data_IF_418122569051
#
_entry.id   IF_418122569051
#
_cell.length_a   1.000
_cell.length_b   1.000
_cell.length_c   1.000
_cell.angle_alpha   90.00
_cell.angle_beta   90.00
_cell.angle_gamma   90.00
#
_symmetry.space_group_name_H-M   'P 1'
#
loop_
_entity.id
_entity.type
_entity.pdbx_description
1 polymer ?
#
# COMPACT_ATOMS: atom_id res chain seq x y z
N UNK A 1 25.87 -35.56 -4.72
CA UNK A 1 24.86 -35.27 -5.17
C UNK A 1 24.00 -33.89 -3.84
N UNK A 2 24.03 -33.16 -4.38
CA UNK A 2 23.74 -32.00 -3.35
C UNK A 2 22.37 -32.24 -3.30
N UNK A 3 21.49 -32.87 -1.65
CA UNK A 3 20.23 -32.42 -1.88
C UNK A 3 19.61 -31.10 -1.80
N UNK A 4 19.10 -30.61 -2.94
CA UNK A 4 18.16 -29.73 -2.47
C UNK A 4 17.04 -29.65 -1.98
N UNK A 5 16.70 -29.75 -0.59
CA UNK A 5 15.15 -30.20 0.11
C UNK A 5 14.84 -28.74 -0.92
N UNK A 6 13.88 -28.89 -0.89
CA UNK A 6 12.84 -28.41 -1.30
C UNK A 6 12.28 -28.21 -0.62
N UNK A 7 11.58 -27.09 0.48
CA UNK A 7 10.84 -26.81 1.17
C UNK A 7 9.31 -27.14 0.44
N UNK A 8 9.02 -27.85 -0.65
CA UNK A 8 7.86 -27.33 -1.64
C UNK A 8 6.53 -27.87 -0.57
N UNK A 9 6.20 -26.73 -0.16
CA UNK A 9 4.93 -27.00 0.74
C UNK A 9 4.19 -26.86 -0.40
N UNK A 10 2.82 -28.06 0.21
CA UNK A 10 1.62 -27.91 -1.06
C UNK A 10 1.12 -27.02 -1.66
N UNK A 11 0.72 -26.82 -2.53
CA UNK A 11 0.03 -25.35 -3.12
C UNK A 11 -1.09 -25.38 -2.16
N UNK A 12 -1.82 -26.12 -1.86
CA UNK A 12 -2.88 -25.81 -0.71
C UNK A 12 -2.57 -25.17 0.56
N UNK A 13 -1.50 -25.74 0.98
CA UNK A 13 -0.69 -24.72 2.26
C UNK A 13 -0.33 -23.20 1.67
N UNK A 14 -0.27 -22.89 0.96
CA UNK A 14 0.31 -21.72 0.46
C UNK A 14 -1.06 -21.00 0.05
N UNK A 15 -2.29 -21.26 -0.68
CA UNK A 15 -3.66 -21.34 -0.58
C UNK A 15 -4.77 -21.84 -0.80
N UNK A 16 -5.07 -21.78 -0.09
CA UNK A 16 -6.58 -22.79 -0.28
C UNK A 16 -7.95 -22.59 -0.82
N UNK A 17 -7.79 -21.97 -2.19
CA UNK A 17 -8.87 -21.34 -3.31
C UNK A 17 -8.96 -22.36 -4.05
N UNK A 18 -10.54 -22.74 -4.83
CA UNK A 18 -10.59 -23.44 -5.76
C UNK A 18 -9.90 -22.93 -7.55
N UNK A 19 -9.39 -22.00 -7.42
CA UNK A 19 -8.72 -21.30 -8.71
C UNK A 19 -7.32 -22.25 -8.84
N UNK A 20 -7.51 -22.95 -9.37
CA UNK A 20 -5.79 -23.70 -10.04
C UNK A 20 -4.80 -23.05 -10.60
N UNK A 21 -5.25 -21.77 -11.44
CA UNK A 21 -4.41 -20.98 -11.92
C UNK A 21 -3.53 -20.58 -10.96
N UNK A 22 -4.15 -19.64 -10.32
CA UNK A 22 -4.52 -18.19 -8.90
C UNK A 22 -3.10 -19.22 -8.02
N UNK A 23 -3.76 -20.70 -7.85
CA UNK A 23 -2.82 -20.93 -6.60
C UNK A 23 -1.74 -21.50 -7.29
N UNK A 24 -1.63 -22.25 -8.05
CA UNK A 24 -0.50 -22.50 -9.04
C UNK A 24 0.72 -21.08 -8.90
N UNK A 25 0.27 -20.18 -9.85
CA UNK A 25 1.10 -19.00 -9.90
C UNK A 25 1.20 -18.70 -8.38
N UNK A 26 0.33 -18.35 -7.57
CA UNK A 26 0.62 -17.89 -6.15
C UNK A 26 1.68 -18.86 -5.70
N UNK A 27 1.82 -20.44 -5.39
CA UNK A 27 2.89 -21.37 -5.06
C UNK A 27 3.98 -21.34 -5.56
N UNK A 28 4.36 -20.78 -6.91
CA UNK A 28 5.80 -20.37 -7.83
C UNK A 28 6.10 -19.44 -7.31
N UNK A 29 5.16 -18.17 -7.03
CA UNK A 29 5.89 -16.99 -7.02
C UNK A 29 6.67 -16.86 -5.15
N UNK A 30 5.88 -17.44 -4.53
CA UNK A 30 5.97 -18.02 -3.15
C UNK A 30 7.53 -19.18 -3.19
N UNK A 31 7.78 -20.04 -4.74
CA UNK A 31 8.61 -21.02 -4.23
C UNK A 31 10.11 -19.71 -4.54
N UNK A 32 9.68 -18.83 -5.59
CA UNK A 32 11.17 -17.90 -6.21
C UNK A 32 11.49 -16.88 -5.16
N UNK A 33 10.25 -16.36 -4.16
CA UNK A 33 11.15 -15.37 -3.03
C UNK A 33 11.17 -16.03 -1.77
N UNK A 34 10.92 -17.44 -1.43
CA UNK A 34 11.36 -18.05 -0.74
C UNK A 34 12.71 -17.89 -0.37
N UNK A 35 13.38 -18.31 -1.29
CA UNK A 35 14.91 -18.71 -0.78
C UNK A 35 15.61 -17.11 -0.68
N UNK A 36 15.32 -16.12 -1.40
CA UNK A 36 15.67 -15.09 -1.62
C UNK A 36 15.58 -14.52 0.13
N UNK A 37 14.23 -14.24 0.22
CA UNK A 37 13.63 -13.77 1.75
C UNK A 37 14.90 -14.46 2.93
N UNK A 38 14.68 -15.78 2.67
CA UNK A 38 15.01 -16.66 3.87
C UNK A 38 16.25 -16.08 4.32
N UNK A 39 17.58 -16.06 3.12
CA UNK A 39 18.69 -15.47 3.12
C UNK A 39 19.03 -14.05 3.94
N UNK A 40 18.21 -13.52 3.06
CA UNK A 40 18.16 -11.73 3.62
C UNK A 40 17.74 -11.83 5.44
N UNK A 41 16.58 -12.39 5.64
CA UNK A 41 16.48 -12.45 7.11
C UNK A 41 17.34 -13.19 7.94
N UNK A 42 17.78 -14.16 7.51
CA UNK A 42 19.24 -14.75 7.98
C UNK A 42 20.09 -13.98 8.39
N UNK A 43 20.31 -13.01 7.29
CA UNK A 43 21.78 -12.30 7.23
C UNK A 43 21.53 -11.31 8.66
N UNK A 44 20.01 -10.72 8.07
CA UNK A 44 19.55 -9.59 9.20
C UNK A 44 19.44 -9.81 10.32
N UNK A 45 18.98 -10.78 10.61
CA UNK A 45 18.90 -11.51 12.60
C UNK A 45 20.53 -11.25 13.09
N UNK A 46 21.61 -12.04 12.31
CA UNK A 46 22.81 -12.33 12.80
C UNK A 46 23.08 -10.72 12.77
N UNK A 47 23.36 -9.96 11.78
CA UNK A 47 24.07 -8.40 12.29
C UNK A 47 23.23 -7.78 13.24
N UNK A 48 22.56 -8.05 14.09
CA UNK A 48 21.50 -7.51 14.72
C UNK A 48 21.75 -8.55 15.94
N UNK A 49 21.57 -9.69 16.11
CA UNK A 49 22.54 -10.63 17.18
C UNK A 49 23.62 -10.08 17.19
N UNK A 50 24.94 -9.81 16.31
CA UNK A 50 26.16 -9.42 16.71
C UNK A 50 26.23 -7.88 17.08
N UNK A 51 25.19 -6.93 17.17
CA UNK A 51 25.21 -6.10 17.74
C UNK A 51 24.30 -5.56 19.05
N UNK A 52 24.02 -6.98 19.80
CA UNK A 52 23.42 -7.34 20.75
C UNK A 52 21.69 -7.03 20.91
N UNK A 53 21.28 -6.88 19.56
CA UNK A 53 19.77 -7.29 19.64
C UNK A 53 19.31 -8.60 19.70
N UNK A 54 18.76 -8.78 20.82
CA UNK A 54 18.23 -10.17 21.18
C UNK A 54 16.91 -10.74 21.36
N UNK A 55 16.04 -9.38 20.45
CA UNK A 55 13.98 -9.91 20.25
C UNK A 55 14.84 -10.49 18.92
N UNK A 56 13.41 -11.09 18.56
CA UNK A 56 13.03 -11.50 17.06
C UNK A 56 12.50 -10.38 16.55
N UNK A 57 12.49 -10.69 15.42
CA UNK A 57 12.34 -9.29 14.04
C UNK A 57 11.17 -9.59 13.56
N UNK A 58 10.29 -8.93 13.62
CA UNK A 58 9.31 -8.38 12.81
C UNK A 58 8.96 -8.08 11.36
N UNK A 59 8.34 -8.52 10.69
CA UNK A 59 8.51 -8.61 9.40
C UNK A 59 7.18 -8.31 8.70
N UNK A 60 6.66 -6.60 8.20
CA UNK A 60 5.41 -6.53 7.53
C UNK A 60 5.22 -7.41 6.66
N UNK A 61 3.96 -7.78 6.03
CA UNK A 61 3.13 -8.42 4.87
C UNK A 61 2.52 -7.23 4.40
N UNK A 62 2.12 -7.83 3.08
CA UNK A 62 1.09 -7.31 2.04
C UNK A 62 -0.28 -6.81 3.04
N UNK A 63 -0.76 -7.42 3.64
CA UNK A 63 -2.07 -7.52 4.23
C UNK A 63 -1.80 -6.30 5.53
N UNK A 64 -0.92 -5.92 5.36
CA UNK A 64 -0.68 -4.96 6.77
C UNK A 64 -0.23 -5.33 7.64
N UNK A 65 -0.63 -6.60 8.33
CA UNK A 65 0.47 -7.13 9.42
C UNK A 65 1.43 -7.68 9.69
N UNK A 66 2.09 -7.61 11.04
CA UNK A 66 3.25 -8.79 11.26
C UNK A 66 3.51 -9.85 11.36
N UNK A 67 4.78 -10.60 11.03
CA UNK A 67 4.84 -11.87 11.34
C UNK A 67 6.31 -11.96 11.79
N UNK A 68 6.66 -12.92 12.88
CA UNK A 68 7.81 -13.20 13.27
C UNK A 68 8.67 -13.58 12.06
N UNK A 69 9.86 -13.44 11.80
CA UNK A 69 10.84 -13.59 11.00
C UNK A 69 11.04 -14.92 11.18
N UNK A 70 10.68 -16.08 11.98
CA UNK A 70 10.95 -17.44 12.10
C UNK A 70 9.72 -18.05 11.53
N UNK A 71 8.54 -17.60 10.81
CA UNK A 71 7.58 -17.76 10.49
C UNK A 71 7.77 -17.26 8.87
N UNK A 72 7.98 -16.18 8.69
CA UNK A 72 7.74 -15.66 7.17
C UNK A 72 8.21 -16.39 6.16
N UNK A 73 9.41 -16.83 6.72
CA UNK A 73 9.93 -18.30 5.15
C UNK A 73 8.57 -19.43 5.13
N UNK A 74 7.46 -19.59 6.07
CA UNK A 74 6.47 -20.33 5.21
C UNK A 74 5.83 -20.00 4.18
N UNK A 75 5.39 -18.37 4.16
CA UNK A 75 4.54 -18.15 3.19
C UNK A 75 5.08 -16.64 2.90
N UNK A 76 6.46 -16.62 2.48
CA UNK A 76 7.11 -15.55 2.03
C UNK A 76 6.05 -14.72 0.90
N UNK A 77 5.39 -15.38 0.18
CA UNK A 77 4.31 -14.44 -1.27
C UNK A 77 3.68 -13.37 -0.13
N UNK A 78 3.56 -13.82 1.06
CA UNK A 78 2.14 -12.92 1.87
C UNK A 78 3.39 -11.28 2.26
N UNK A 79 4.41 -11.21 1.85
CA UNK A 79 5.86 -10.39 1.69
C UNK A 79 5.59 -9.24 1.05
N UNK A 80 4.84 -9.63 -0.45
CA UNK A 80 4.67 -8.84 -1.47
C UNK A 80 3.74 -7.24 -1.26
N UNK A 81 4.05 -6.69 -1.66
CA UNK A 81 3.42 -4.88 -1.45
C UNK A 81 3.62 -4.60 0.00
N UNK A 82 4.30 -5.42 0.93
CA UNK A 82 4.62 -4.82 2.29
C UNK A 82 4.80 -3.69 2.23
N UNK A 83 5.53 -2.92 1.39
CA UNK A 83 6.28 -1.50 1.67
C UNK A 83 4.77 -0.77 1.76
N UNK A 84 4.24 -0.39 0.74
CA UNK A 84 3.23 0.29 0.49
C UNK A 84 2.21 -0.05 1.46
N UNK A 85 2.14 -1.25 2.15
CA UNK A 85 0.73 -1.91 2.99
C UNK A 85 1.53 -0.92 4.25
N UNK A 86 2.52 -1.27 4.83
CA UNK A 86 3.31 -0.16 5.95
C UNK A 86 2.73 1.18 5.92
N UNK A 87 3.00 2.28 4.94
CA UNK A 87 2.41 3.64 4.82
C UNK A 87 1.12 3.73 5.13
N UNK A 88 0.14 2.43 4.54
CA UNK A 88 -1.38 2.75 4.99
C UNK A 88 -1.60 2.34 6.14
N UNK A 89 -1.16 1.73 6.64
CA UNK A 89 -1.06 1.53 8.36
C UNK A 89 -0.73 2.58 9.22
N UNK A 90 0.33 2.92 8.83
CA UNK A 90 0.84 4.21 9.53
C UNK A 90 -0.35 5.42 9.30
N UNK A 91 -1.02 5.46 7.69
CA UNK A 91 -1.49 6.60 7.80
C UNK A 91 -2.86 6.39 8.39
N UNK A 92 -3.56 5.05 8.65
CA UNK A 92 -4.68 4.53 9.45
C UNK A 92 -4.49 5.25 10.76
N UNK A 93 -3.45 4.46 11.69
CA UNK A 93 -2.67 4.59 13.13
C UNK A 93 -3.04 6.26 13.54
N UNK A 94 -2.23 7.12 12.28
CA UNK A 94 -2.08 8.56 12.82
C UNK A 94 -3.63 9.39 12.11
N UNK A 95 -4.31 8.68 11.67
CA UNK A 95 -5.29 9.40 11.31
C UNK A 95 -7.19 9.12 12.24
N UNK A 96 -6.58 7.77 12.86
CA UNK A 96 -7.23 7.79 13.66
C UNK A 96 -6.75 8.37 14.99
N UNK A 97 -5.65 8.67 15.70
CA UNK A 97 -5.65 9.56 16.71
C UNK A 97 -5.89 11.24 16.14
N UNK A 98 -5.90 11.44 14.99
CA UNK A 98 -6.28 13.16 14.44
C UNK A 98 -7.70 12.97 14.24
N UNK A 99 -8.89 11.88 14.68
CA UNK A 99 -9.89 11.74 14.71
C UNK A 99 -10.65 11.76 12.98
N UNK A 100 -9.81 11.59 12.67
CA UNK A 100 -10.47 11.72 10.82
C UNK A 100 -10.64 10.27 10.51
N UNK A 101 -11.87 9.74 10.33
CA UNK A 101 -11.93 8.48 9.52
C UNK A 101 -11.76 7.82 8.04
N UNK A 102 -11.98 8.89 7.41
CA UNK A 102 -11.86 8.60 5.87
C UNK A 102 -10.06 9.27 4.95
N UNK A 103 -9.78 8.49 4.42
CA UNK A 103 -8.62 9.15 4.02
C UNK A 103 -7.82 8.48 2.62
N UNK A 104 -7.98 8.87 1.90
CA UNK A 104 -7.18 8.86 1.22
C UNK A 104 -5.75 8.90 0.89
N UNK A 105 -4.88 8.09 1.02
CA UNK A 105 -3.01 7.77 1.18
C UNK A 105 -2.60 8.11 0.04
N UNK A 106 -1.68 9.02 0.09
CA UNK A 106 -0.68 9.56 -0.90
C UNK A 106 0.61 9.34 -0.52
N UNK A 107 1.94 7.94 -0.70
CA UNK A 107 2.82 7.93 -0.53
C UNK A 107 3.28 8.14 -2.07
N UNK A 108 4.60 9.24 -2.13
CA UNK A 108 5.30 9.45 -3.16
C UNK A 108 6.62 9.35 -2.90
N UNK A 109 7.67 8.45 -3.77
CA UNK A 109 8.96 8.01 -3.45
C UNK A 109 9.89 8.96 -4.77
N UNK A 110 11.06 8.20 -5.22
CA UNK A 110 11.81 8.42 -6.20
C UNK A 110 11.06 8.27 -7.49
N UNK A 111 10.35 7.15 -7.28
CA UNK A 111 10.50 5.95 -8.50
C UNK A 111 8.65 6.37 -8.72
N UNK A 112 7.88 5.81 -8.00
CA UNK A 112 6.49 5.77 -7.70
C UNK A 112 5.61 6.53 -6.82
N UNK A 113 4.57 6.47 -7.37
CA UNK A 113 3.31 7.26 -6.27
C UNK A 113 2.54 5.91 -5.66
N UNK A 114 2.30 5.41 -4.76
CA UNK A 114 1.36 4.37 -3.92
C UNK A 114 0.19 5.07 -3.29
N UNK A 115 -1.45 4.70 -3.84
CA UNK A 115 -2.77 5.12 -3.22
C UNK A 115 -3.33 4.09 -2.84
N UNK A 116 -3.76 4.31 -1.45
CA UNK A 116 -4.86 3.42 -1.13
C UNK A 116 -5.75 4.46 -0.25
N UNK A 117 -6.90 3.55 0.30
CA UNK A 117 -8.00 4.15 0.81
C UNK A 117 -8.70 3.59 1.83
N UNK A 118 -8.71 4.42 2.88
CA UNK A 118 -9.19 4.15 3.99
C UNK A 118 -10.43 4.44 4.58
N UNK A 119 -11.32 3.62 5.31
CA UNK A 119 -12.96 4.09 5.81
C UNK A 119 -13.39 3.54 6.90
N UNK A 120 -13.68 5.01 7.79
CA UNK A 120 -14.01 4.41 9.24
C UNK A 120 -12.30 4.02 9.94
N UNK A 121 -11.52 4.25 9.57
CA UNK A 121 -10.06 3.75 10.25
C UNK A 121 -9.39 2.50 9.53
N UNK A 122 -10.67 2.21 8.76
CA UNK A 122 -10.06 0.58 8.51
C UNK A 122 -9.63 0.53 6.36
N UNK A 123 -8.31 0.17 6.43
CA UNK A 123 -7.83 0.27 5.41
C UNK A 123 -8.63 -0.74 4.10
N UNK A 124 -8.81 -0.57 3.22
CA UNK A 124 -9.25 -1.57 2.01
C UNK A 124 -8.51 -2.42 1.67
N UNK A 125 -8.87 -3.90 1.31
CA UNK A 125 -8.24 -4.63 1.31
C UNK A 125 -8.29 -5.38 -0.50
N UNK A 126 -7.48 -6.21 -0.58
CA UNK A 126 -7.45 -6.88 -1.33
C UNK A 126 -6.95 -8.27 -1.90
N UNK A 127 -7.83 -9.13 -2.06
CA UNK A 127 -6.99 -10.65 -2.54
C UNK A 127 -6.42 -10.95 -3.48
N UNK A 128 -6.33 -10.40 -4.05
CA UNK A 128 -5.66 -10.40 -6.25
C UNK A 128 -4.81 -9.30 -6.55
N UNK A 129 -3.59 -9.43 -7.01
CA UNK A 129 -2.76 -8.65 -7.25
C UNK A 129 -2.51 -9.23 -8.22
N UNK A 130 -2.22 -8.37 -9.66
CA UNK A 130 -1.39 -9.05 -11.39
C UNK A 130 -0.47 -8.21 -11.47
N UNK A 131 0.40 -9.33 -11.22
CA UNK A 131 2.02 -8.79 -11.52
C UNK A 131 1.98 -9.00 -13.40
N UNK A 132 3.35 -8.57 -13.45
CA UNK A 132 3.68 -9.01 -15.09
C UNK A 132 3.01 -9.57 -16.37
N UNK A 133 2.26 -9.76 -17.23
CA UNK A 133 1.80 -10.74 -18.20
C UNK A 133 0.99 -11.06 -17.50
N UNK A 134 -0.23 -10.19 -16.95
CA UNK A 134 -1.33 -10.73 -16.48
C UNK A 134 -1.29 -11.98 -15.48
N UNK A 135 -0.35 -12.28 -14.78
CA UNK A 135 -0.05 -13.52 -13.66
C UNK A 135 -0.59 -13.07 -12.47
N UNK A 136 -1.81 -13.24 -11.95
CA UNK A 136 -2.84 -13.47 -10.50
C UNK A 136 -1.62 -14.13 -9.83
N UNK A 137 -1.55 -13.39 -8.58
CA UNK A 137 -1.40 -13.87 -7.25
C UNK A 137 -2.20 -13.78 -6.36
N UNK A 138 -3.01 -14.21 -5.74
CA UNK A 138 -4.06 -14.53 -4.67
C UNK A 138 -3.17 -14.44 -3.35
N UNK A 139 -3.31 -13.54 -2.83
CA UNK A 139 -2.98 -13.21 -1.22
C UNK A 139 -3.36 -12.17 -0.57
N UNK A 140 -4.08 -12.13 0.86
CA UNK A 140 -4.58 -11.20 0.92
C UNK A 140 -3.51 -9.81 1.55
N UNK A 141 -4.19 -8.89 0.75
CA UNK A 141 -2.95 -7.25 1.05
C UNK A 141 -4.17 -5.99 1.28
N UNK A 142 -3.12 -5.15 1.61
CA UNK A 142 -4.09 -3.97 1.92
C UNK A 142 -4.05 -3.43 0.23
N UNK A 143 -4.99 -3.02 -0.33
CA UNK A 143 -5.20 -2.57 -1.79
C UNK A 143 -5.17 -1.02 -1.61
N UNK A 144 -3.74 -1.43 -2.67
CA UNK A 144 -2.67 0.11 -3.06
C UNK A 144 -2.06 0.02 -4.43
N UNK A 145 -2.87 1.12 -5.10
CA UNK A 145 -2.79 1.50 -6.76
C UNK A 145 -1.61 1.96 -7.00
N UNK A 146 -0.27 1.33 -7.47
CA UNK A 146 0.70 2.27 -7.95
C UNK A 146 1.25 2.61 -9.34
N UNK A 147 1.44 3.48 -9.53
CA UNK A 147 2.42 4.34 -10.72
C UNK A 147 3.00 4.50 -10.76
N UNK A 148 4.07 4.58 -11.96
CA UNK A 148 5.30 5.28 -11.97
C UNK A 148 5.48 6.82 -12.28
N UNK A 149 5.04 7.65 -11.42
CA UNK A 149 5.08 8.81 -11.40
C UNK A 149 5.96 8.98 -9.77
N UNK A 150 7.31 9.63 -9.83
CA UNK A 150 7.85 9.64 -8.72
C UNK A 150 8.86 11.01 -8.99
N UNK A 151 9.83 11.76 -7.64
CA UNK A 151 10.36 12.51 -7.81
C UNK A 151 11.58 12.38 -8.96
N UNK A 152 12.40 11.22 -9.17
CA UNK A 152 12.63 10.60 -10.66
C UNK A 152 12.15 10.62 -12.08
N UNK A 153 10.80 10.97 -11.89
CA UNK A 153 10.26 10.75 -13.29
C UNK A 153 10.85 11.60 -14.38
N UNK A 154 11.14 11.42 -15.46
CA UNK A 154 11.44 11.69 -16.28
C UNK A 154 10.73 12.61 -17.25
N UNK A 155 10.96 13.77 -17.49
CA UNK A 155 10.30 14.53 -18.80
C UNK A 155 10.56 15.15 -19.84
N UNK A 156 10.32 14.44 -20.93
CA UNK A 156 10.83 14.61 -22.10
C UNK A 156 9.80 14.88 -23.27
N UNK A 157 10.13 15.27 -24.40
CA UNK A 157 9.21 15.54 -25.66
C UNK A 157 9.38 14.39 -26.39
N UNK A 158 8.25 13.69 -26.73
CA UNK A 158 7.54 12.69 -27.31
C UNK A 158 7.95 12.85 -28.91
N UNK A 159 8.14 11.91 -29.49
CA UNK A 159 7.55 11.95 -30.94
C UNK A 159 6.79 12.83 -31.33
N UNK A 160 5.38 12.89 -30.66
CA UNK A 160 4.79 13.61 -31.44
C UNK A 160 4.76 14.96 -30.74
N UNK A 161 5.95 15.33 -30.50
CA UNK A 161 6.05 16.91 -30.07
C UNK A 161 5.29 17.04 -28.56
N UNK A 162 4.89 16.26 -28.32
CA UNK A 162 4.34 16.64 -26.75
C UNK A 162 5.06 16.42 -25.37
N UNK A 163 5.17 16.86 -24.75
CA UNK A 163 5.60 16.87 -22.79
C UNK A 163 4.93 15.31 -22.31
N UNK A 164 5.48 14.87 -22.07
CA UNK A 164 5.36 13.00 -21.18
C UNK A 164 6.11 13.26 -20.13
N UNK A 165 5.83 12.96 -18.78
CA UNK A 165 6.37 12.74 -17.20
C UNK A 165 6.28 11.25 -17.36
N UNK A 166 7.15 10.58 -17.47
CA UNK A 166 7.58 9.26 -16.94
C UNK A 166 6.77 8.41 -17.84
N UNK A 167 6.44 6.92 -17.70
CA UNK A 167 6.73 6.30 -16.78
C UNK A 167 8.48 5.84 -16.27
N UNK A 168 9.19 6.12 -17.19
CA UNK A 168 10.65 5.57 -16.99
C UNK A 168 11.43 7.17 -15.62
N UNK A 169 12.01 6.40 -14.87
CA UNK A 169 12.71 7.30 -14.30
C UNK A 169 14.01 7.06 -13.99
N UNK A 170 14.84 8.55 -13.88
CA UNK A 170 16.09 8.29 -13.24
C UNK A 170 16.63 7.56 -12.60
N UNK A 171 15.86 6.95 -11.60
CA UNK A 171 16.43 6.43 -10.30
C UNK A 171 16.77 7.20 -9.26
N UNK A 172 17.92 6.45 -8.74
CA UNK A 172 18.98 7.11 -7.87
C UNK A 172 20.45 7.16 -8.24
N UNK A 173 20.67 6.62 -9.16
CA UNK A 173 21.51 6.76 -10.04
C UNK A 173 21.86 6.56 -11.91
N UNK A 174 21.85 7.51 -12.33
CA UNK A 174 22.64 8.57 -12.20
C UNK A 174 21.53 9.58 -11.18
N UNK A 175 20.22 9.38 -11.63
CA UNK A 175 19.21 9.83 -11.06
C UNK A 175 19.00 11.50 -11.23
N UNK A 176 18.29 12.46 -10.47
CA UNK A 176 17.79 13.90 -11.25
C UNK A 176 19.51 14.59 -11.46
N UNK A 177 19.61 14.97 -12.45
CA UNK A 177 20.36 16.25 -12.50
C UNK A 177 20.72 17.27 -11.55
N UNK A 178 19.93 17.83 -10.08
CA UNK A 178 20.61 18.33 -9.29
C UNK A 178 21.24 17.21 -8.45
N UNK A 179 21.26 15.84 -8.45
CA UNK A 179 21.91 15.04 -7.57
C UNK A 179 23.39 15.41 -7.88
N UNK A 180 23.82 15.97 -9.33
CA UNK A 180 25.09 15.84 -9.49
C UNK A 180 26.09 14.62 -9.70
N UNK A 181 25.24 13.25 -9.96
CA UNK A 181 26.06 12.30 -10.28
C UNK A 181 25.64 12.03 -12.42
N UNK A 182 25.97 13.44 -12.36
CA UNK A 182 25.74 13.01 -14.27
C UNK A 182 24.66 12.83 -14.57
N UNK A 183 23.46 12.68 -13.94
CA UNK A 183 22.21 13.10 -14.63
C UNK A 183 21.90 13.57 -15.51
N UNK A 184 21.29 13.52 -17.15
CA UNK A 184 21.21 14.93 -17.92
C UNK A 184 19.57 14.84 -18.14
N UNK A 185 18.64 13.74 -17.66
CA UNK A 185 17.61 13.79 -17.95
C UNK A 185 16.89 14.97 -17.27
N UNK A 186 15.89 16.18 -17.60
CA UNK A 186 14.88 16.68 -16.32
C UNK A 186 14.11 15.66 -15.52
N UNK A 187 13.80 15.98 -14.55
CA UNK A 187 12.97 15.11 -13.60
C UNK A 187 12.07 15.95 -12.99
N UNK A 188 11.02 15.44 -12.07
CA UNK A 188 10.13 15.57 -11.22
C UNK A 188 11.07 16.71 -10.14
N UNK A 189 11.70 16.15 -10.10
CA UNK A 189 12.61 16.96 -8.32
C UNK A 189 13.00 17.87 -9.28
N UNK A 190 14.10 17.71 -9.98
CA UNK A 190 14.80 19.30 -10.90
C UNK A 190 13.46 20.15 -11.27
N UNK A 191 12.54 20.15 -11.68
CA UNK A 191 11.46 20.55 -11.87
C UNK A 191 11.32 21.70 -10.47
N UNK A 192 10.52 20.80 -9.04
CA UNK A 192 10.53 21.25 -8.03
C UNK A 192 11.60 22.05 -7.17
N UNK A 193 12.83 21.38 -7.71
CA UNK A 193 14.35 22.34 -7.39
C UNK A 193 14.09 23.51 -8.28
N UNK A 194 13.82 23.59 -9.34
CA UNK A 194 13.76 25.61 -10.17
C UNK A 194 12.62 26.39 -9.71
N UNK A 195 11.53 25.48 -9.37
CA UNK A 195 10.03 26.44 -8.69
C UNK A 195 10.71 26.71 -7.32
N UNK A 196 11.62 26.58 -6.73
CA UNK A 196 11.88 26.68 -5.66
C UNK A 196 11.19 26.37 -4.22
N UNK A 197 10.36 25.31 -4.94
CA UNK A 197 10.10 24.45 -3.58
C UNK A 197 10.65 23.33 -2.99
N UNK A 198 12.40 23.24 -3.65
CA UNK A 198 13.36 22.32 -2.55
C UNK A 198 14.05 23.51 -2.77
N UNK A 199 14.90 23.42 -1.35
CA UNK A 199 16.11 24.29 -0.72
C UNK A 199 17.20 23.42 -1.24
N UNK A 200 18.08 24.04 -2.06
CA UNK A 200 18.79 23.91 -3.27
C UNK A 200 20.69 23.42 -2.16
N UNK A 201 20.70 24.28 -1.37
CA UNK A 201 21.54 23.99 -0.08
C UNK A 201 21.46 23.30 1.32
N UNK A 202 20.49 22.31 1.25
CA UNK A 202 19.99 21.39 1.77
C UNK A 202 19.35 20.02 1.38
N UNK A 203 19.87 19.65 -0.30
CA UNK A 203 19.26 18.37 -0.62
C UNK A 203 20.03 17.18 0.15
N UNK A 204 19.16 16.66 0.73
CA UNK A 204 19.73 15.17 1.29
C UNK A 204 20.64 14.08 0.63
N UNK A 205 21.43 13.61 0.99
CA UNK A 205 22.56 12.61 -0.15
C UNK A 205 22.77 13.04 -1.30
N UNK A 206 23.15 14.51 -1.51
CA UNK A 206 24.15 14.85 -2.42
C UNK A 206 25.32 16.14 -2.07
N UNK A 207 26.41 14.89 -2.48
CA UNK A 207 27.17 15.50 -1.78
C UNK A 207 28.50 16.77 -2.66
N UNK A 208 27.79 16.99 -4.16
CA UNK A 208 28.09 18.04 -4.92
C UNK A 208 26.58 18.61 -5.51
N UNK A 209 25.82 19.29 -5.49
CA UNK A 209 25.07 19.80 -5.72
C UNK A 209 25.38 20.81 -6.89
N UNK A 210 24.83 20.28 -8.29
CA UNK A 210 25.10 21.68 -9.16
C UNK A 210 24.48 22.77 -9.02
N UNK A 211 24.93 23.70 -10.25
CA UNK A 211 24.05 24.92 -9.97
C UNK A 211 22.60 24.90 -10.43
N UNK A 212 21.61 25.65 -10.03
CA UNK A 212 20.03 26.16 -10.74
C UNK A 212 20.36 26.56 -12.17
N UNK A 213 21.47 26.93 -12.07
CA UNK A 213 21.81 27.92 -14.05
C UNK A 213 22.26 26.90 -14.40
N UNK A 214 22.65 25.41 -14.34
CA UNK A 214 22.81 24.25 -14.70
C UNK A 214 21.31 23.46 -15.21
N UNK A 215 21.11 23.21 -13.92
CA UNK A 215 19.35 22.63 -14.39
C UNK A 215 18.25 23.40 -15.25
N UNK A 216 18.79 24.91 -15.20
CA UNK A 216 17.66 25.67 -15.83
C UNK A 216 18.39 25.42 -17.77
N UNK A 217 19.59 25.85 -17.96
CA UNK A 217 19.62 25.26 -19.03
C UNK A 217 19.53 23.98 -19.97
N UNK A 218 19.68 22.83 -18.88
CA UNK A 218 18.69 21.34 -19.75
C UNK A 218 17.31 21.58 -19.37
N UNK A 219 17.22 22.43 -18.65
CA UNK A 219 15.43 22.18 -18.85
C UNK A 219 14.83 23.14 -20.35
N UNK A 220 15.51 24.35 -19.91
CA UNK A 220 15.40 24.92 -21.29
C UNK A 220 15.77 24.56 -22.72
N UNK A 221 17.22 23.65 -23.15
CA UNK A 221 17.29 23.30 -23.78
C UNK A 221 15.95 21.79 -24.26
N UNK A 222 16.20 20.79 -23.64
CA UNK A 222 15.09 19.91 -23.88
C UNK A 222 13.66 19.63 -23.64
N UNK A 223 13.09 20.70 -23.16
CA UNK A 223 12.04 21.12 -22.92
C UNK A 223 11.14 22.33 -23.40
N UNK A 224 11.95 23.49 -23.18
CA UNK A 224 11.48 24.28 -23.57
C UNK A 224 11.50 25.44 -24.40
N UNK A 225 12.82 25.13 -25.25
CA UNK A 225 12.88 24.93 -26.70
C UNK A 225 11.81 24.83 -27.79
N UNK A 226 11.52 23.62 -26.87
CA UNK A 226 10.82 22.54 -28.11
C UNK A 226 9.27 22.87 -27.94
N UNK A 227 8.82 23.74 -26.85
CA UNK A 227 7.73 24.06 -26.59
C UNK A 227 7.28 25.64 -26.48
N UNK A 228 8.50 26.31 -26.64
CA UNK A 228 8.45 27.89 -26.55
C UNK A 228 8.42 28.34 -25.50
N UNK A 229 8.84 27.97 -24.30
CA UNK A 229 8.74 28.18 -22.76
C UNK A 229 10.31 28.43 -22.61
N UNK A 230 10.58 29.25 -21.39
CA UNK A 230 11.24 29.22 -20.40
C UNK A 230 11.98 28.16 -19.60
N UNK A 231 12.93 28.24 -18.70
CA UNK A 231 13.03 27.20 -18.23
C UNK A 231 12.05 26.95 -16.72
N UNK A 232 11.56 27.79 -16.55
CA UNK A 232 10.65 28.09 -15.30
C UNK A 232 9.22 27.65 -15.76
N UNK A 233 8.80 28.08 -17.11
CA UNK A 233 7.93 27.71 -17.76
C UNK A 233 7.58 26.09 -18.02
N UNK A 234 9.33 25.44 -18.37
CA UNK A 234 9.06 24.07 -18.64
C UNK A 234 9.02 23.44 -17.59
N UNK A 235 9.75 23.59 -16.30
CA UNK A 235 9.64 23.18 -14.78
C UNK A 235 8.12 23.21 -14.49
N UNK A 236 7.44 24.40 -14.67
CA UNK A 236 5.71 24.11 -14.63
C UNK A 236 4.99 23.47 -15.03
N UNK A 237 5.03 23.32 -16.43
CA UNK A 237 4.58 22.36 -17.39
C UNK A 237 4.83 21.05 -17.22
N UNK A 238 5.81 20.83 -17.02
CA UNK A 238 6.41 19.36 -16.28
C UNK A 238 5.48 18.74 -14.94
N UNK A 239 5.47 19.94 -13.66
CA UNK A 239 4.81 19.60 -12.93
C UNK A 239 3.43 19.21 -13.07
N UNK A 240 3.10 20.33 -13.42
CA UNK A 240 1.58 20.34 -14.20
C UNK A 240 1.33 18.45 -14.68
N UNK A 241 1.85 18.19 -15.94
CA UNK A 241 1.72 16.52 -16.30
C UNK A 241 2.09 15.54 -15.30
N UNK A 242 2.91 15.75 -14.18
CA UNK A 242 2.99 14.77 -12.96
C UNK A 242 1.93 15.27 -12.37
N UNK A 243 1.45 15.80 -11.78
CA UNK A 243 0.02 16.35 -10.95
C UNK A 243 -1.21 15.21 -11.63
N UNK A 244 -1.35 15.75 -13.13
CA UNK A 244 -2.37 15.23 -13.47
C UNK A 244 -2.61 13.67 -13.70
N UNK A 245 -1.41 13.22 -13.97
CA UNK A 245 -1.25 11.55 -13.78
C UNK A 245 -1.41 11.28 -12.64
N UNK A 246 -0.85 11.65 -11.21
CA UNK A 246 -1.29 11.43 -9.73
C UNK A 246 -2.47 11.45 -9.32
N UNK A 247 -3.06 12.43 -10.23
CA UNK A 247 -4.49 12.56 -9.61
C UNK A 247 -5.57 11.72 -10.79
N UNK A 248 -5.08 11.01 -11.81
CA UNK A 248 -5.63 10.20 -12.21
C UNK A 248 -5.57 8.96 -11.30
N UNK A 249 -4.80 8.95 -11.11
CA UNK A 249 -4.71 7.34 -9.84
C UNK A 249 -5.25 7.66 -8.62
N UNK A 250 -5.19 9.00 -7.97
CA UNK A 250 -6.40 9.10 -7.05
C UNK A 250 -8.30 8.91 -7.63
N UNK A 251 -7.85 9.36 -8.55
CA UNK A 251 -9.50 8.92 -9.22
C UNK A 251 -10.00 8.04 -9.01
N UNK A 252 -9.16 7.24 -9.67
CA UNK A 252 -9.10 5.38 -9.90
C UNK A 252 -9.65 4.74 -8.74
N UNK A 253 -8.50 5.01 -7.46
CA UNK A 253 -9.25 4.28 -6.26
C UNK A 253 -10.46 4.88 -5.43
N UNK A 254 -10.96 6.22 -5.92
CA UNK A 254 -11.99 6.82 -5.71
C UNK A 254 -13.13 6.69 -6.09
N UNK A 255 -13.23 7.38 -7.17
CA UNK A 255 -14.42 7.94 -8.18
C UNK A 255 -14.99 6.24 -8.48
N UNK A 256 -13.88 5.83 -9.33
CA UNK A 256 -13.96 4.30 -10.13
C UNK A 256 -14.72 3.61 -8.79
N UNK A 257 -14.39 3.52 -7.44
CA UNK A 257 -14.84 2.68 -6.87
C UNK A 257 -16.14 3.28 -5.98
N UNK A 258 -16.92 4.39 -6.33
CA UNK A 258 -18.07 5.09 -5.86
C UNK A 258 -17.50 5.90 -5.17
N UNK A 259 -16.13 6.02 -4.02
CA UNK A 259 -16.36 7.48 -3.60
C UNK A 259 -16.13 8.19 -3.98
N UNK A 260 -16.44 9.76 -3.14
CA UNK A 260 -15.94 10.66 -3.44
C UNK A 260 -14.98 11.37 -2.58
N UNK A 261 -14.10 11.99 -3.32
CA UNK A 261 -13.04 12.44 -2.81
C UNK A 261 -13.08 13.82 -1.59
N UNK A 262 -13.99 14.14 -2.16
CA UNK A 262 -14.87 15.10 -0.63
C UNK A 262 -15.03 15.05 0.10
N UNK A 263 -15.63 13.59 0.39
CA UNK A 263 -15.11 13.63 1.94
C UNK A 263 -14.00 12.48 2.64
N UNK A 264 -13.23 12.89 1.62
CA UNK A 264 -12.00 12.46 2.46
C UNK A 264 -11.13 13.49 3.29
N UNK A 265 -9.65 13.12 3.40
CA UNK A 265 -8.91 14.04 3.57
C UNK A 265 -7.71 13.29 2.95
N UNK A 266 -6.37 14.02 2.33
CA UNK A 266 -5.65 13.44 1.45
C UNK A 266 -4.40 13.26 2.66
N UNK A 267 -4.07 12.14 2.76
CA UNK A 267 -2.86 12.09 4.02
C UNK A 267 -1.82 11.94 3.02
N UNK A 268 -1.01 12.88 3.17
CA UNK A 268 0.45 12.79 2.37
C UNK A 268 1.92 12.41 2.45
N UNK A 269 2.75 11.55 2.44
CA UNK A 269 4.03 11.39 2.90
C UNK A 269 4.69 10.47 1.74
N UNK A 270 5.54 10.21 2.09
CA UNK A 270 6.93 10.14 1.10
C UNK A 270 7.86 10.69 1.27
N UNK A 271 8.66 10.94 0.26
CA UNK A 271 10.18 11.71 0.18
C UNK A 271 9.17 12.93 -0.69
N UNK A 272 8.52 12.97 -1.38
CA UNK A 272 8.22 13.75 -2.51
C UNK A 272 6.78 14.68 -2.47
N UNK A 273 6.22 13.68 -1.73
CA UNK A 273 4.31 13.47 -1.64
C UNK A 273 4.19 14.94 -1.09
N UNK A 274 4.59 15.37 -0.20
CA UNK A 274 4.20 16.44 0.48
C UNK A 274 4.40 17.61 -0.41
N UNK A 275 4.66 17.73 -1.43
CA UNK A 275 5.52 18.88 -2.41
C UNK A 275 3.85 19.09 -3.19
N UNK A 276 3.49 17.79 -3.53
CA UNK A 276 2.25 17.74 -4.63
C UNK A 276 1.06 17.77 -4.24
N UNK A 277 0.81 17.34 -2.63
CA UNK A 277 -0.37 17.14 -2.11
C UNK A 277 -1.31 18.36 -1.92
N UNK A 278 -1.39 19.29 -1.62
CA UNK A 278 -2.19 20.47 -1.81
C UNK A 278 -2.89 20.83 -3.61
N UNK A 279 -1.79 20.86 -4.46
CA UNK A 279 -2.30 20.99 -5.99
C UNK A 279 -3.03 19.94 -6.12
N UNK A 280 -2.76 18.53 -6.02
CA UNK A 280 -3.83 17.29 -5.38
C UNK A 280 -5.08 17.74 -4.97
N UNK A 281 -5.11 18.13 -3.85
CA UNK A 281 -6.49 18.11 -3.10
C UNK A 281 -6.89 19.19 -3.52
N UNK A 282 -6.50 20.08 -3.99
CA UNK A 282 -7.57 21.45 -5.13
C UNK A 282 -8.42 20.28 -6.25
N UNK A 283 -7.33 20.29 -6.97
CA UNK A 283 -8.02 19.71 -8.38
C UNK A 283 -9.04 18.72 -8.33
N UNK A 284 -9.33 17.79 -7.08
CA UNK A 284 -10.42 16.79 -6.96
C UNK A 284 -10.87 17.16 -5.74
N UNK A 285 -10.83 18.15 -5.46
CA UNK A 285 -11.85 19.08 -4.41
C UNK A 285 -11.88 18.20 -3.02
N UNK A 286 -10.82 18.08 -2.56
CA UNK A 286 -10.48 17.42 -1.12
C UNK A 286 -10.26 18.24 -0.46
N UNK A 287 -11.05 18.22 0.94
CA UNK A 287 -10.82 19.36 1.60
C UNK A 287 -9.70 19.69 2.77
N UNK A 288 -9.07 18.47 3.02
CA UNK A 288 -8.26 18.45 3.74
C UNK A 288 -7.16 18.15 3.70
N UNK A 289 -5.52 18.16 3.44
CA UNK A 289 -4.53 17.94 3.76
C UNK A 289 -3.57 17.32 4.94
N UNK A 290 -3.35 15.80 5.21
CA UNK A 290 -2.78 15.79 6.38
C UNK A 290 -1.43 15.27 5.98
N UNK A 291 0.01 15.79 6.71
CA UNK A 291 1.22 15.56 6.58
C UNK A 291 1.74 15.17 7.86
N UNK A 292 2.14 13.94 7.67
CA UNK A 292 2.90 13.74 9.13
C UNK A 292 4.14 14.35 9.50
N UNK A 293 4.33 14.23 10.56
CA UNK A 293 5.52 15.21 10.94
C UNK A 293 6.81 14.56 10.12
N UNK A 294 7.43 13.70 9.55
CA UNK A 294 8.63 13.36 9.21
C UNK A 294 7.71 11.85 8.02
N UNK A 295 7.13 13.04 6.79
CA UNK A 295 6.79 12.05 5.98
C UNK A 295 7.53 11.05 5.04
N UNK A 296 8.79 11.21 5.28
CA UNK A 296 10.04 10.66 4.33
C UNK A 296 10.03 8.91 5.38
N UNK A 297 9.80 9.14 6.27
CA UNK A 297 9.82 7.76 7.48
C UNK A 297 8.28 7.22 8.05
N UNK A 298 7.61 7.65 6.97
CA UNK A 298 5.90 6.87 7.59
C UNK A 298 5.77 5.44 7.52
N UNK A 299 6.32 4.87 6.34
CA UNK A 299 6.50 3.32 6.27
C UNK A 299 7.05 2.57 7.03
N UNK A 300 8.57 3.22 7.86
CA UNK A 300 8.97 2.44 8.70
C UNK A 300 8.49 2.85 10.19
N UNK A 301 7.17 3.81 10.30
CA UNK A 301 6.01 3.80 11.50
C UNK A 301 5.19 3.14 11.34
N UNK A 302 4.64 2.55 10.34
CA UNK A 302 3.68 1.68 10.02
C UNK A 302 4.13 0.49 10.37
N UNK A 303 5.36 0.12 10.56
CA UNK A 303 6.08 -1.74 11.08
C UNK A 303 6.53 -1.58 12.94
N UNK A 304 5.82 -0.42 13.27
CA UNK A 304 6.13 -0.10 14.60
C UNK A 304 4.78 -0.47 15.54
N UNK A 305 3.72 0.16 14.57
CA UNK A 305 2.47 0.30 14.87
C UNK A 305 1.17 -0.81 14.48
N UNK A 306 1.64 -1.68 13.32
CA UNK A 306 1.24 -2.61 12.99
C UNK A 306 0.68 -4.02 13.81
N UNK A 307 -0.29 -4.64 13.82
CA UNK A 307 -0.27 -5.51 15.13
C UNK A 307 0.06 -6.92 14.36
N UNK A 308 0.24 -8.30 14.69
CA UNK A 308 0.37 -9.35 14.19
C UNK A 308 -0.85 -9.55 13.54
N UNK A 309 -0.84 -10.12 12.70
CA UNK A 309 -2.17 -10.84 11.45
C UNK A 309 -1.73 -12.01 10.65
N UNK A 310 -2.87 -12.82 11.30
CA UNK A 310 -2.93 -14.27 10.21
C UNK A 310 -4.11 -14.43 9.30
N UNK A 311 -3.42 -14.11 7.81
CA UNK A 311 -5.39 -14.19 7.44
C UNK A 311 -5.56 -16.04 6.87
N UNK A 312 -6.61 -16.34 6.67
CA UNK A 312 -6.77 -18.16 6.45
C UNK A 312 -8.01 -17.64 5.78
N UNK A 313 -8.12 -18.62 4.75
CA UNK A 313 -9.56 -18.54 4.11
C UNK A 313 -9.48 -20.04 3.58
N UNK A 314 -10.98 -20.57 3.39
CA UNK A 314 -11.09 -22.10 2.26
C UNK A 314 -12.19 -21.63 1.47
N UNK A 315 -12.47 -22.52 0.38
CA UNK A 315 -13.36 -22.31 -0.46
C UNK A 315 -14.22 -23.23 0.50
N UNK A 316 -15.41 -23.11 -0.04
CA UNK A 316 -17.22 -23.40 0.11
C UNK A 316 -17.44 -23.90 -1.40
N UNK A 317 -17.94 -23.10 -2.19
CA UNK A 317 -18.19 -22.71 -3.57
C UNK A 317 -19.52 -23.60 -3.72
N UNK A 318 -20.53 -23.04 -2.50
CA UNK A 318 -21.63 -23.48 -2.38
C UNK A 318 -23.08 -22.79 -2.58
N UNK A 319 -23.99 -23.03 -3.11
CA UNK A 319 -25.36 -21.94 -3.02
C UNK A 319 -25.68 -22.13 -1.75
N UNK A 320 -25.77 -20.39 -1.32
CA UNK A 320 -26.58 -20.19 -0.02
C UNK A 320 -27.36 -21.06 0.25
N UNK A 321 -29.21 -21.44 -0.56
CA UNK A 321 -29.82 -22.14 0.05
C UNK A 321 -29.04 -23.59 0.68
N UNK A 322 -28.22 -24.03 -0.13
CA UNK A 322 -27.71 -25.60 -0.04
C UNK A 322 -26.52 -25.57 1.20
N UNK A 323 -26.03 -24.39 1.81
CA UNK A 323 -25.03 -24.62 2.54
C UNK A 323 -25.29 -25.47 3.95
N UNK A 324 -24.18 -26.37 4.50
CA UNK A 324 -24.40 -26.60 5.66
C UNK A 324 -23.48 -25.56 6.61
N UNK A 325 -24.48 -25.34 7.66
CA UNK A 325 -24.26 -24.41 8.65
C UNK A 325 -23.17 -24.72 9.58
N UNK A 326 -23.71 -25.53 10.06
CA UNK A 326 -22.40 -26.70 10.95
C UNK A 326 -20.99 -26.51 10.11
N UNK A 327 -20.91 -27.10 9.04
CA UNK A 327 -19.70 -26.83 7.90
C UNK A 327 -18.69 -25.60 8.23
N UNK A 328 -20.02 -24.71 7.68
CA UNK A 328 -19.55 -23.23 7.84
C UNK A 328 -18.71 -22.88 9.03
N UNK A 329 -19.54 -22.88 10.26
CA UNK A 329 -19.37 -22.30 11.68
C UNK A 329 -17.92 -23.49 11.69
N UNK A 330 -17.56 -24.95 11.78
CA UNK A 330 -16.68 -25.97 11.83
C UNK A 330 -15.07 -24.94 11.06
N UNK A 331 -15.51 -24.40 9.57
CA UNK A 331 -14.39 -23.66 9.16
C UNK A 331 -14.22 -22.70 9.84
N UNK A 332 -15.00 -22.04 9.97
CA UNK A 332 -14.27 -20.48 10.77
C UNK A 332 -13.79 -20.78 12.34
N UNK A 333 -14.06 -21.67 12.94
CA UNK A 333 -13.81 -22.68 14.32
C UNK A 333 -12.36 -22.85 14.34
N UNK A 334 -12.31 -23.64 12.77
CA UNK A 334 -10.72 -23.99 12.55
C UNK A 334 -9.72 -22.86 12.36
N UNK A 335 -9.97 -21.49 11.97
CA UNK A 335 -9.40 -20.34 11.53
C UNK A 335 -8.82 -19.31 12.51
N UNK A 336 -9.81 -19.86 13.69
CA UNK A 336 -9.59 -19.19 14.93
C UNK A 336 -8.55 -20.21 15.62
N UNK A 337 -8.35 -21.56 15.74
CA UNK A 337 -7.94 -22.05 16.58
C UNK A 337 -6.21 -22.00 16.00
N UNK A 338 -6.27 -22.24 14.61
CA UNK A 338 -5.18 -22.07 13.86
C UNK A 338 -4.46 -20.92 13.72
N UNK A 339 -4.83 -20.06 14.07
CA UNK A 339 -4.90 -18.52 13.96
C UNK A 339 -4.01 -17.65 15.59
N UNK A 340 -4.98 -18.64 16.76
CA UNK A 340 -4.00 -18.40 17.83
C UNK A 340 -3.12 -19.00 18.28
N UNK A 341 -2.66 -20.67 17.45
CA UNK A 341 -1.32 -21.60 17.66
C UNK A 341 -1.03 -20.71 16.83
N UNK A 342 -0.95 -20.26 15.47
CA UNK A 342 0.24 -19.36 14.71
C UNK A 342 0.81 -18.07 15.99
N UNK A 343 0.05 -17.02 16.51
CA UNK A 343 -0.04 -16.37 17.10
C UNK A 343 1.10 -16.81 18.08
N UNK A 344 0.69 -17.91 19.09
CA UNK A 344 1.91 -18.80 20.39
C UNK A 344 2.71 -18.80 19.81
N UNK A 345 2.74 -19.09 18.43
CA UNK A 345 4.39 -19.68 17.58
C UNK A 345 5.51 -18.90 17.98
N UNK A 346 4.51 -17.55 17.49
CA UNK A 346 5.71 -16.45 17.33
C UNK A 346 5.92 -15.61 18.52
N UNK A 347 5.75 -16.21 20.05
CA UNK A 347 6.00 -16.14 20.78
C UNK A 347 6.08 -14.19 21.08
N UNK A 348 5.45 -13.49 20.38
CA UNK A 348 5.05 -11.98 20.46
C UNK A 348 4.00 -11.52 21.32
N UNK A 349 4.64 -10.51 22.40
CA UNK A 349 3.41 -10.22 23.37
C UNK A 349 2.41 -9.86 22.88
N UNK A 350 1.28 -9.84 23.08
CA UNK A 350 -0.49 -9.53 22.71
C UNK A 350 -0.78 -9.22 23.81
N UNK A 351 -1.62 -8.11 23.87
CA UNK A 351 -2.68 -7.75 24.99
C UNK A 351 -3.80 -8.55 24.55
N UNK A 352 -4.58 -8.35 23.24
CA UNK A 352 -5.59 -9.19 22.95
C UNK A 352 -5.40 -10.00 21.80
N UNK A 353 -7.03 -10.51 20.94
CA UNK A 353 -6.73 -11.19 19.85
C UNK A 353 -8.38 -10.84 19.26
N UNK A 354 -7.93 -10.17 18.42
CA UNK A 354 -9.28 -10.02 17.43
C UNK A 354 -9.60 -10.38 16.40
N UNK A 355 -10.67 -11.06 16.27
CA UNK A 355 -11.66 -11.96 14.97
C UNK A 355 -12.19 -11.22 14.04
N UNK A 356 -12.03 -11.35 12.88
CA UNK A 356 -12.55 -10.66 11.68
C UNK A 356 -13.20 -11.73 10.60
N UNK A 357 -14.21 -12.13 10.31
CA UNK A 357 -14.56 -12.81 9.50
C UNK A 357 -15.25 -12.34 8.30
N UNK A 358 -14.94 -12.89 7.10
CA UNK A 358 -15.76 -12.59 5.90
C UNK A 358 -16.39 -13.99 5.08
N UNK A 359 -17.12 -13.53 4.17
CA UNK A 359 -17.84 -14.47 3.42
C UNK A 359 -17.85 -13.94 1.77
N UNK A 360 -16.78 -14.65 0.59
CA UNK A 360 -16.82 -13.92 -0.68
C UNK A 360 -17.94 -14.73 -1.45
N UNK A 361 -18.52 -13.65 -1.55
CA UNK A 361 -19.93 -14.38 -2.44
C UNK A 361 -20.57 -13.67 -3.80
N UNK A 362 -20.92 -14.29 -4.35
CA UNK A 362 -21.58 -13.99 -6.28
C UNK A 362 -23.18 -14.56 -6.61
N UNK A 363 -23.62 -13.76 -7.19
CA UNK A 363 -24.72 -14.91 -7.87
C UNK A 363 -24.07 -15.63 -9.15
N UNK A 364 -25.23 -16.69 -8.33
CA UNK A 364 -24.72 -18.07 -9.91
C UNK A 364 -24.55 -17.67 -11.45
N UNK A 365 -23.85 -18.07 -11.77
CA UNK A 365 -23.06 -17.80 -13.18
C UNK A 365 -22.76 -16.53 -13.36
N UNK A 366 -22.69 -15.42 -11.98
CA UNK A 366 -21.48 -14.36 -12.58
C UNK A 366 -19.85 -14.57 -12.08
N UNK A 367 -19.15 -13.55 -12.19
CA UNK A 367 -18.22 -13.49 -11.74
C UNK A 367 -17.46 -12.35 -10.86
N UNK A 368 -18.61 -11.50 -10.74
CA UNK A 368 -18.45 -10.42 -9.33
C UNK A 368 -18.22 -10.98 -8.05
N UNK A 369 -16.97 -11.12 -7.29
CA UNK A 369 -17.11 -11.53 -5.83
C UNK A 369 -17.06 -10.68 -5.31
N UNK A 370 -18.39 -10.28 -4.28
CA UNK A 370 -17.96 -9.29 -2.96
C UNK A 370 -17.80 -9.97 -1.74
N UNK A 371 -17.50 -9.34 -1.23
CA UNK A 371 -16.50 -9.70 0.77
C UNK A 371 -17.54 -8.92 1.69
N UNK A 372 -18.14 -9.70 2.45
CA UNK A 372 -19.08 -9.43 2.99
C UNK A 372 -18.33 -10.04 4.47
N UNK A 373 -18.92 -8.79 5.36
CA UNK A 373 -18.47 -8.95 6.39
C UNK A 373 -19.16 -10.15 7.86
N UNK A 374 -19.06 -11.02 8.52
CA UNK A 374 -19.94 -12.18 8.96
C UNK A 374 -19.45 -12.27 10.23
N UNK A 375 -20.50 -12.84 11.49
CA UNK A 375 -20.11 -13.31 12.37
C UNK A 375 -20.28 -14.93 12.63
N UNK A 376 -19.31 -15.95 13.88
CA UNK A 376 -19.24 -16.66 13.81
C UNK A 376 -20.47 -17.67 14.06
N UNK A 377 -21.17 -16.87 14.46
CA UNK A 377 -22.73 -17.15 14.81
C UNK A 377 -23.87 -17.10 13.23
N UNK A 378 -23.26 -16.41 12.15
CA UNK A 378 -24.26 -16.04 11.21
C UNK A 378 -25.58 -17.04 11.03
N UNK A 379 -26.56 -16.77 10.38
CA UNK A 379 -27.49 -17.60 9.83
C UNK A 379 -27.71 -17.48 8.49
N UNK A 380 -28.13 -18.42 7.41
CA UNK A 380 -27.85 -18.26 6.61
C UNK A 380 -28.92 -17.11 5.88
N UNK A 381 -30.18 -16.52 6.38
CA UNK A 381 -30.85 -15.65 6.11
C UNK A 381 -29.77 -14.36 6.54
N UNK A 382 -29.02 -14.11 7.45
CA UNK A 382 -28.60 -12.99 7.95
C UNK A 382 -27.59 -12.49 6.47
N UNK A 383 -26.65 -14.40 6.06
CA UNK A 383 -25.79 -13.88 5.07
C UNK A 383 -26.30 -13.62 3.61
N UNK A 384 -27.66 -14.27 3.06
CA UNK A 384 -27.66 -13.69 2.61
C UNK A 384 -28.01 -12.24 2.12
N UNK A 385 -29.25 -11.70 3.08
CA UNK A 385 -29.34 -10.40 3.28
C UNK A 385 -28.41 -9.64 3.57
N UNK A 386 -26.87 -9.93 3.84
CA UNK A 386 -25.93 -8.78 3.98
C UNK A 386 -25.07 -9.17 2.35
N UNK A 387 -25.04 -10.05 1.77
CA UNK A 387 -24.61 -10.39 0.41
C UNK A 387 -25.71 -9.19 -0.60
N UNK A 388 -27.06 -9.59 -0.39
CA UNK A 388 -27.82 -8.82 -1.66
C UNK A 388 -27.69 -6.77 -0.98
N UNK A 389 -27.33 -6.70 0.46
CA UNK A 389 -27.25 -5.60 1.00
C UNK A 389 -26.00 -4.77 0.11
N UNK A 390 -24.80 -5.13 -0.14
CA UNK A 390 -23.66 -5.20 -0.42
C UNK A 390 -24.11 -5.07 -1.84
N UNK A 391 -24.63 -6.28 -2.24
CA UNK A 391 -24.47 -6.12 -3.74
C UNK A 391 -25.22 -4.52 -4.69
N UNK A 392 -26.41 -4.48 -3.97
CA UNK A 392 -27.00 -3.08 -3.74
C UNK A 392 -26.65 -2.05 -3.84
N UNK A 393 -25.55 -1.45 -2.87
CA UNK A 393 -24.94 -0.72 -2.34
C UNK A 393 -24.12 -0.47 -3.61
N UNK A 394 -23.40 -1.42 -4.31
CA UNK A 394 -22.36 -1.82 -5.23
C UNK A 394 -23.01 -1.29 -6.85
N UNK A 395 -23.89 -1.89 -7.08
CA UNK A 395 -24.54 -1.83 -8.29
C UNK A 395 -25.95 -1.62 -8.71
N UNK A 396 -26.53 -0.62 -7.48
CA UNK A 396 -27.80 -0.29 -7.65
C UNK A 396 -28.92 -1.43 -8.29
N UNK A 397 -28.72 -2.85 -8.18
CA UNK A 397 -29.61 -3.89 -9.08
C UNK A 397 -30.21 -4.69 -7.86
N UNK A 398 -31.22 -5.25 -7.98
CA UNK A 398 -31.96 -6.45 -7.07
C UNK A 398 -32.00 -7.59 -8.20
N UNK A 399 -31.38 -9.20 -7.50
CA UNK A 399 -31.57 -10.18 -8.74
C UNK A 399 -32.16 -11.58 -7.89
N UNK A 400 -32.85 -10.96 -7.23
CA UNK A 400 -34.13 -11.73 -6.49
C UNK A 400 -34.16 -13.35 -7.04
N UNK A 401 -34.18 -13.45 -8.80
CA UNK A 401 -34.31 -14.99 -8.75
C UNK A 401 -33.11 -15.99 -8.75
N UNK A 402 -32.13 -14.77 -8.91
CA UNK A 402 -30.74 -15.67 -9.25
C UNK A 402 -30.60 -16.06 -7.76
N UNK A 403 -29.83 -17.71 -7.47
CA UNK A 403 -28.75 -17.99 -6.67
C UNK A 403 -27.73 -17.31 -5.79
N UNK A 404 -27.51 -16.96 -4.81
CA UNK A 404 -26.21 -16.29 -4.45
C UNK A 404 -25.51 -17.59 -3.84
N UNK A 405 -24.04 -17.63 -3.91
CA UNK A 405 -22.89 -18.74 -3.76
C UNK A 405 -21.99 -18.00 -3.34
N UNK A 406 -21.89 -18.59 -1.47
CA UNK A 406 -20.91 -18.64 -1.12
C UNK A 406 -19.64 -19.32 -1.83
N UNK A 407 -18.69 -18.28 -1.87
CA UNK A 407 -16.93 -19.14 -2.59
C UNK A 407 -16.41 -19.20 -1.47
N UNK A 408 -16.12 -18.26 -0.78
CA UNK A 408 -14.65 -18.15 0.24
C UNK A 408 -15.28 -17.99 1.63
N UNK A 409 -14.81 -18.63 2.62
CA UNK A 409 -14.73 -18.07 4.22
C UNK A 409 -13.35 -17.47 4.27
N UNK A 410 -12.91 -16.53 4.63
CA UNK A 410 -11.97 -15.77 5.63
C UNK A 410 -11.88 -15.54 6.84
N UNK A 411 -11.08 -15.81 7.16
CA UNK A 411 -10.83 -14.84 9.04
C UNK A 411 -9.61 -14.55 9.18
N UNK A 412 -9.32 -13.26 9.68
CA UNK A 412 -7.73 -12.41 10.05
C UNK A 412 -8.16 -12.69 11.38
N UNK A 413 -7.15 -13.65 11.94
CA UNK A 413 -7.20 -13.39 13.43
C UNK A 413 -5.79 -12.38 14.00
N UNK A 414 -5.96 -11.44 14.61
CA UNK A 414 -4.94 -10.37 15.19
C UNK A 414 -4.98 -10.04 16.41
N UNK A 415 -3.44 -10.45 16.61
CA UNK A 415 -2.69 -10.25 18.03
C UNK A 415 -2.45 -8.66 18.12
N UNK A 416 -3.04 -8.15 19.02
CA UNK A 416 -2.74 -6.69 19.43
C UNK A 416 -2.17 -6.46 20.22
N UNK A 417 -1.12 -5.77 19.85
CA UNK A 417 -0.01 -5.26 20.12
C UNK A 417 -0.07 -4.04 21.12
N UNK A 418 0.71 -4.06 22.64
CA UNK A 418 0.56 -2.56 23.21
C UNK A 418 0.96 -1.00 22.28
N UNK A 419 -0.04 -0.26 22.47
CA UNK A 419 0.49 0.67 21.26
C UNK A 419 1.01 1.65 21.47
N UNK A 420 1.57 1.73 20.45
CA UNK A 420 3.00 3.05 20.84
C UNK A 420 2.30 4.34 20.60
N UNK A 421 2.68 4.74 21.27
CA UNK A 421 2.19 6.32 21.85
C UNK A 421 3.43 7.45 20.87
N UNK A 422 2.74 8.17 20.01
CA UNK A 422 3.15 8.75 18.90
C UNK A 422 3.86 9.78 19.52
N UNK A 423 3.45 10.84 20.99
CA UNK A 423 4.44 11.33 21.25
C UNK A 423 5.55 10.97 21.65
N UNK A 424 5.89 9.80 22.12
CA UNK A 424 7.15 9.18 22.44
C UNK A 424 7.99 9.69 21.30
N UNK A 425 7.59 9.67 19.72
CA UNK A 425 8.28 9.59 18.48
C UNK A 425 8.57 11.02 18.59
N UNK A 426 7.45 11.61 18.57
CA UNK A 426 8.06 13.51 18.30
C UNK A 426 8.68 13.94 19.31
N UNK A 427 9.01 13.41 20.37
CA UNK A 427 9.82 14.63 21.31
C UNK A 427 11.59 14.74 21.46
N UNK A 428 11.94 14.40 20.40
CA UNK A 428 13.33 14.80 20.23
C UNK A 428 14.10 15.98 19.26
N UNK A 429 13.25 16.77 18.57
CA UNK A 429 13.40 17.62 18.17
C UNK A 429 13.06 19.14 18.20
N UNK A 430 13.51 19.99 19.58
CA UNK A 430 13.15 21.05 19.96
C UNK A 430 12.84 22.10 19.00
N UNK A 431 14.16 22.35 17.91
CA UNK A 431 14.65 22.79 16.80
C UNK A 431 13.09 23.05 16.12
N UNK A 432 12.83 22.20 15.54
CA UNK A 432 11.78 21.65 14.61
C UNK A 432 10.24 22.42 14.90
N UNK A 433 10.16 22.45 16.50
CA UNK A 433 8.77 23.03 16.69
C UNK A 433 8.35 24.44 16.45
N UNK A 434 9.39 24.98 16.65
CA UNK A 434 9.25 26.76 16.14
C UNK A 434 8.63 27.02 14.93
N UNK A 435 9.79 26.15 13.45
CA UNK A 435 8.79 26.39 12.74
C UNK A 435 7.70 26.08 11.91
N UNK A 436 6.65 24.67 12.80
CA UNK A 436 6.17 24.40 12.51
C UNK A 436 4.76 25.03 13.42
N UNK A 437 4.43 25.83 14.09
CA UNK A 437 3.77 26.13 14.80
C UNK A 437 3.03 27.54 14.46
N UNK A 438 3.74 28.07 12.84
CA UNK A 438 3.37 28.72 11.86
C UNK A 438 2.35 29.11 10.49
N UNK A 439 2.36 27.18 10.95
CA UNK A 439 1.56 26.87 9.26
C UNK A 439 -0.02 26.00 9.54
N UNK A 440 0.14 26.01 10.77
CA UNK A 440 -0.95 25.19 11.30
C UNK A 440 -3.07 25.80 11.33
N UNK A 441 -2.65 26.93 10.84
CA UNK A 441 -4.31 27.31 10.57
C UNK A 441 -3.99 27.61 8.90
N UNK A 442 -4.40 27.29 7.97
CA UNK A 442 -4.36 27.93 6.34
C UNK A 442 -6.18 27.35 6.37
N UNK A 443 -6.69 27.86 6.83
CA UNK A 443 -8.15 28.03 6.42
C UNK A 443 -8.26 28.62 5.06
N UNK A 444 -8.66 27.93 4.02
CA UNK A 444 -9.46 28.71 2.94
C UNK A 444 -10.70 28.85 2.79
#
# INVERSE_FOLDING_TARGET
MTGVQTCALPIYAILSEYREYERGVTAAVNACIQPVLGRYITRLREGLAERGYGHDLLVMQGNGGMVSSTLVGEAAVNTVMSGPASGVMAAAYTAKAAGIPHIITYDMGGTSCDVGVIRDGVPEVSSELELEYAMPIHVPMVDVHSIGAGGGSIAAINDAGMLQVGPESAGADPGPICYGRGGMLPTVTDANLLLGRLNPKALLAVDKPVSLDHVAAIFEETIGRPLGLDATGAAAATLRIANDRMAGALRLVSLERGHDPRDFALFAFGGAGPLHASALAKELGIPKVLTPARPGITNALGCLVADLRHDYVNTVNTPVDDLDMDRVRAILESHIAEGHATIEREGVAVIAIKLLHFADMQFLGQSHILTVPITLDITREDLQAAFEAAYWRRFEVELPEIRAVLVNLHSAVIGEREAMPLAAIAHKDRKSTRLNSSHTSISY
#
